data_IF_762338239982
#
_entry.id   IF_762338239982
#
_cell.length_a   1.000
_cell.length_b   1.000
_cell.length_c   1.000
_cell.angle_alpha   90.00
_cell.angle_beta   90.00
_cell.angle_gamma   90.00
#
_symmetry.space_group_name_H-M   'P 1'
#
loop_
_entity.id
_entity.type
_entity.pdbx_description
1 polymer ?
#
# COMPACT_ATOMS: atom_id res chain seq x y z
N UNK A 1 0.39 -4.40 20.47
CA UNK A 1 1.29 -5.73 19.96
C UNK A 1 0.45 -6.39 19.01
N UNK A 2 1.37 -6.94 17.68
CA UNK A 2 1.23 -7.42 16.70
C UNK A 2 0.62 -8.48 16.85
N UNK A 3 -0.20 -8.99 16.40
CA UNK A 3 -0.67 -10.77 16.77
C UNK A 3 -0.35 -11.44 15.27
N UNK A 4 0.66 -12.73 15.88
CA UNK A 4 0.57 -13.97 14.67
C UNK A 4 -0.38 -13.81 13.21
N UNK A 5 -1.38 -13.91 13.88
CA UNK A 5 -2.97 -13.78 12.70
C UNK A 5 -2.46 -12.29 12.03
N UNK A 6 -2.24 -11.32 12.01
CA UNK A 6 -1.72 -9.98 11.53
C UNK A 6 -0.77 -10.23 10.95
N UNK A 7 0.57 -10.93 11.52
CA UNK A 7 1.69 -10.49 10.88
C UNK A 7 1.38 -11.54 9.26
N UNK A 8 0.94 -13.02 9.90
CA UNK A 8 0.45 -14.13 8.52
C UNK A 8 -0.66 -13.29 7.25
N UNK A 9 -1.42 -12.76 7.85
CA UNK A 9 -2.49 -11.99 7.16
C UNK A 9 -1.41 -10.95 5.81
N UNK A 10 -0.84 -9.87 6.61
CA UNK A 10 0.10 -8.96 6.31
C UNK A 10 0.91 -9.50 5.39
N UNK A 11 1.43 -10.70 5.90
CA UNK A 11 2.43 -11.26 4.41
C UNK A 11 1.64 -11.98 3.50
N UNK A 12 0.94 -12.66 3.92
CA UNK A 12 0.47 -13.31 2.62
C UNK A 12 -0.66 -12.00 1.63
N UNK A 13 -0.58 -10.58 1.81
CA UNK A 13 -0.73 -10.02 1.01
C UNK A 13 0.43 -9.66 0.30
N UNK A 14 1.34 -9.84 -0.08
CA UNK A 14 2.66 -9.97 -0.56
C UNK A 14 2.23 -10.94 -1.95
N UNK A 15 1.11 -11.34 -1.97
CA UNK A 15 0.98 -12.59 -3.19
C UNK A 15 -0.77 -11.76 -3.85
N UNK A 16 -0.75 -11.99 -5.21
CA UNK A 16 -2.36 -11.21 -5.74
C UNK A 16 -3.51 -11.71 -5.09
N UNK A 17 -3.37 -13.15 -4.76
CA UNK A 17 -4.38 -14.15 -5.13
C UNK A 17 -4.64 -13.40 -3.58
N UNK A 18 -3.72 -13.33 -2.63
CA UNK A 18 -4.85 -13.03 -0.78
C UNK A 18 -5.09 -11.43 -1.24
N UNK A 19 -4.42 -10.89 -1.69
CA UNK A 19 -4.48 -9.15 -1.95
C UNK A 19 -5.99 -9.17 -2.48
N UNK A 20 -6.53 -10.02 -3.37
CA UNK A 20 -7.93 -10.26 -4.21
C UNK A 20 -8.72 -10.93 -2.98
N UNK A 21 -8.34 -11.79 -2.54
CA UNK A 21 -9.32 -12.50 -1.47
C UNK A 21 -9.68 -11.47 -0.23
N UNK A 22 -8.55 -10.79 0.45
CA UNK A 22 -9.14 -10.03 1.05
C UNK A 22 -9.57 -8.93 1.74
N UNK A 23 -9.55 -8.34 -0.09
CA UNK A 23 -9.35 -6.81 -0.36
C UNK A 23 -8.72 -5.73 0.23
N UNK A 24 -7.43 -6.25 0.32
CA UNK A 24 -6.39 -5.48 0.99
C UNK A 24 -4.63 -5.50 0.22
N UNK A 25 -4.55 -4.46 0.39
CA UNK A 25 -3.33 -3.78 0.29
C UNK A 25 -1.88 -3.64 1.23
N UNK A 26 -0.94 -3.55 0.86
CA UNK A 26 0.25 -2.95 1.85
C UNK A 26 0.40 -1.46 1.11
N UNK A 27 1.09 -0.76 1.92
CA UNK A 27 1.65 0.64 2.05
C UNK A 27 2.69 0.59 2.84
N UNK A 28 4.08 1.40 2.28
CA UNK A 28 4.97 1.55 3.21
C UNK A 28 5.53 2.92 3.01
N UNK A 29 5.94 3.13 4.19
CA UNK A 29 6.61 4.91 4.37
C UNK A 29 5.68 6.12 4.84
N UNK A 30 5.88 6.59 5.68
CA UNK A 30 5.07 7.60 5.94
C UNK A 30 4.69 8.81 4.87
N UNK A 31 5.28 8.45 3.70
CA UNK A 31 5.10 10.09 2.38
C UNK A 31 4.00 8.97 2.00
N UNK A 32 3.81 7.93 1.47
CA UNK A 32 2.96 6.89 0.99
C UNK A 32 1.82 6.90 1.66
N UNK A 33 1.81 6.61 2.88
CA UNK A 33 0.58 6.26 3.50
C UNK A 33 -0.10 7.34 3.98
N UNK A 34 0.77 8.59 4.20
CA UNK A 34 -0.23 10.13 4.10
C UNK A 34 -0.75 10.45 2.75
N UNK A 35 -0.23 10.39 1.58
CA UNK A 35 -0.99 10.26 0.47
C UNK A 35 -2.19 9.41 0.22
N UNK A 36 -2.10 8.33 0.59
CA UNK A 36 -3.27 7.49 0.38
C UNK A 36 -4.43 7.88 1.84
N UNK A 37 -3.56 8.27 2.78
CA UNK A 37 -4.89 8.51 3.73
C UNK A 37 -5.86 10.11 2.87
N UNK A 38 -4.68 10.95 2.70
CA UNK A 38 -5.45 12.27 1.64
C UNK A 38 -6.23 12.01 0.73
N UNK A 39 -6.10 10.68 0.11
CA UNK A 39 -6.80 10.59 -0.91
C UNK A 39 -8.01 9.86 -0.86
N UNK A 40 -8.18 9.59 0.65
CA UNK A 40 -9.60 9.45 1.19
C UNK A 40 -9.53 7.44 1.32
N UNK A 41 -8.49 7.21 0.85
CA UNK A 41 -8.60 5.33 1.45
C UNK A 41 -9.24 4.86 2.47
N UNK A 42 -9.28 3.73 2.37
CA UNK A 42 -9.86 3.32 3.84
C UNK A 42 -8.75 2.43 4.42
N UNK A 43 -8.39 3.34 5.68
CA UNK A 43 -7.11 2.38 6.45
C UNK A 43 -7.74 0.89 7.02
N UNK A 44 -6.85 -0.04 7.41
CA UNK A 44 -7.24 -1.23 8.13
C UNK A 44 -6.31 -1.26 8.81
N UNK A 45 -4.90 -1.10 8.75
CA UNK A 45 -4.39 -1.29 9.85
C UNK A 45 -3.16 -0.18 9.96
N UNK A 46 -2.12 0.04 10.88
CA UNK A 46 -1.16 1.04 10.62
C UNK A 46 0.13 1.36 11.88
N UNK A 47 0.95 0.48 11.56
CA UNK A 47 2.28 -0.18 12.38
C UNK A 47 3.40 1.49 12.06
N UNK A 48 3.73 1.07 13.48
CA UNK A 48 5.08 2.38 13.42
C UNK A 48 6.17 1.69 14.05
N UNK A 49 7.28 1.89 13.78
CA UNK A 49 8.70 1.49 14.90
C UNK A 49 8.44 2.28 15.89
N UNK A 50 8.41 3.92 16.36
CA UNK A 50 8.14 5.00 17.27
C UNK A 50 7.05 5.62 16.80
N UNK A 51 6.00 4.97 16.86
CA UNK A 51 4.58 5.74 17.04
C UNK A 51 4.76 7.03 18.04
N UNK A 52 3.98 8.05 17.71
CA UNK A 52 4.14 9.54 17.99
C UNK A 52 3.00 9.48 19.19
N UNK A 53 2.99 9.88 20.44
CA UNK A 53 1.99 9.84 21.83
C UNK A 53 0.28 10.21 21.34
N UNK A 54 0.45 10.71 20.12
CA UNK A 54 -0.61 11.28 19.34
C UNK A 54 -0.93 10.75 18.18
N UNK A 55 -0.77 9.84 18.28
CA UNK A 55 -0.95 8.89 16.37
C UNK A 55 -1.81 7.65 17.21
N UNK A 56 -3.45 8.21 17.71
CA UNK A 56 -3.77 7.12 18.00
C UNK A 56 -4.35 6.45 16.59
N UNK A 57 -4.52 4.88 17.10
CA UNK A 57 -4.99 4.18 15.94
C UNK A 57 -3.50 3.52 15.01
N UNK A 58 -1.85 3.78 15.36
CA UNK A 58 -1.15 3.61 14.69
C UNK A 58 -0.72 2.52 16.03
N UNK A 59 -0.17 1.26 15.71
CA UNK A 59 0.42 0.34 16.40
C UNK A 59 1.85 0.39 16.41
N UNK A 60 2.50 0.10 17.73
CA UNK A 60 3.95 -0.04 17.56
C UNK A 60 4.14 -1.20 17.39
N UNK A 61 5.51 -1.20 16.89
CA UNK A 61 6.58 -2.62 16.21
C UNK A 61 7.60 -2.47 16.23
N UNK A 62 8.60 -3.82 16.20
CA UNK A 62 9.85 -3.59 16.30
C UNK A 62 10.24 -3.62 15.36
N UNK A 63 11.56 -3.28 14.70
CA UNK A 63 12.01 -3.18 13.56
C UNK A 63 12.41 -4.48 12.92
N UNK A 64 12.38 -5.48 13.48
CA UNK A 64 12.63 -6.66 13.49
C UNK A 64 11.62 -7.46 12.69
N UNK A 65 10.69 -7.34 13.29
CA UNK A 65 8.79 -7.19 13.03
C UNK A 65 8.60 -6.93 11.55
N UNK A 66 8.84 -5.72 11.49
CA UNK A 66 8.72 -4.41 10.32
C UNK A 66 9.19 -5.45 9.41
N UNK A 67 10.56 -5.42 9.09
CA UNK A 67 11.56 -6.05 8.48
C UNK A 67 10.93 -7.18 7.73
N UNK A 68 10.38 -8.21 8.76
CA UNK A 68 9.82 -9.45 8.33
C UNK A 68 8.57 -9.52 7.59
N UNK A 69 7.72 -8.26 7.63
CA UNK A 69 6.72 -8.25 6.86
C UNK A 69 6.39 -7.24 5.86
N UNK A 70 7.58 -6.61 5.67
CA UNK A 70 8.14 -5.42 4.71
C UNK A 70 8.01 -6.23 3.20
N UNK A 71 7.43 -5.63 2.44
CA UNK A 71 8.05 -6.04 0.94
C UNK A 71 9.11 -5.45 0.48
N UNK A 72 9.71 -4.65 1.14
CA UNK A 72 10.94 -4.04 0.17
C UNK A 72 12.43 -4.82 1.15
N UNK A 73 13.40 -4.49 0.16
CA UNK A 73 15.04 -4.95 0.64
C UNK A 73 15.17 -4.64 1.84
N UNK A 74 14.92 -3.43 2.35
CA UNK A 74 15.32 -2.53 3.85
C UNK A 74 14.42 -1.90 3.92
N UNK A 75 13.57 -2.81 5.01
CA UNK A 75 11.76 -1.89 5.79
C UNK A 75 11.95 -0.47 5.63
N UNK A 76 11.28 0.48 5.31
CA UNK A 76 10.76 1.61 6.46
C UNK A 76 10.60 1.77 7.83
N UNK A 77 10.03 3.07 8.52
CA UNK A 77 10.32 3.08 9.53
C UNK A 77 7.96 2.75 9.66
N UNK A 78 7.52 2.41 8.78
CA UNK A 78 6.17 2.29 9.36
C UNK A 78 5.50 1.61 7.76
N UNK A 79 4.25 0.99 8.48
CA UNK A 79 3.78 -0.04 7.17
C UNK A 79 1.82 0.27 7.68
N UNK A 80 1.40 0.44 6.44
CA UNK A 80 -0.04 -0.07 6.57
C UNK A 80 -0.72 -0.49 5.52
N UNK A 81 -1.59 -1.29 6.01
CA UNK A 81 -2.51 -1.97 4.57
C UNK A 81 -3.89 -1.40 5.09
N UNK A 82 -4.37 -1.35 3.93
CA UNK A 82 -5.80 -0.32 3.13
C UNK A 82 -6.73 -1.07 2.15
N UNK A 83 -8.01 -1.14 2.47
CA UNK A 83 -8.48 -1.55 1.80
C UNK A 83 -8.31 -1.18 -0.03
N UNK A 84 -8.74 -2.14 -1.03
CA UNK A 84 -8.64 -1.89 -1.80
C UNK A 84 -10.25 -1.09 -2.64
N UNK A 85 -10.01 0.15 -3.24
CA UNK A 85 -10.74 0.57 -3.45
C UNK A 85 -11.71 0.03 -4.47
N UNK A 86 -13.07 0.24 -4.31
CA UNK A 86 -13.91 -0.17 -5.98
C UNK A 86 -13.21 0.52 -7.18
N UNK A 87 -13.50 -0.78 -8.21
CA UNK A 87 -13.27 -0.40 -9.25
C UNK A 87 -14.24 0.87 -9.74
N UNK A 88 -13.80 1.82 -10.66
CA UNK A 88 -14.56 3.42 -10.62
C UNK A 88 -14.92 2.70 -12.33
N UNK A 89 -15.90 3.46 -12.64
CA UNK A 89 -16.70 3.35 -14.46
C UNK A 89 -14.64 3.84 -15.34
N UNK A 90 -14.76 3.58 -16.46
CA UNK A 90 -13.68 3.89 -17.06
C UNK A 90 -14.91 5.19 -17.80
N UNK A 91 -14.14 6.23 -18.06
CA UNK A 91 -14.27 7.53 -18.36
C UNK A 91 -14.43 7.35 -19.76
N UNK A 92 -15.36 7.10 -21.05
CA UNK A 92 -15.14 7.23 -22.26
C UNK A 92 -14.53 8.45 -23.38
N UNK A 93 -14.39 9.22 -22.45
CA UNK A 93 -13.66 10.31 -23.15
C UNK A 93 -12.37 11.05 -22.93
N UNK A 94 -11.89 11.34 -23.86
CA UNK A 94 -10.28 11.76 -24.32
C UNK A 94 -9.75 10.55 -24.82
N UNK A 95 -8.03 10.39 -24.41
CA UNK A 95 -7.49 9.61 -24.82
C UNK A 95 -6.95 8.38 -23.95
N UNK A 96 -6.76 6.86 -24.41
CA UNK A 96 -7.02 6.00 -23.30
C UNK A 96 -5.82 5.58 -23.34
N UNK A 97 -4.83 4.98 -22.56
CA UNK A 97 -3.28 4.06 -22.70
C UNK A 97 -4.00 2.80 -22.40
N UNK A 98 -3.38 1.75 -23.71
CA UNK A 98 -3.77 0.55 -23.31
C UNK A 98 -2.30 0.01 -23.14
N UNK A 99 -1.99 -0.50 -22.06
CA UNK A 99 -0.37 -1.10 -21.75
C UNK A 99 -0.50 -2.41 -21.81
N UNK A 100 0.48 -3.01 -22.51
CA UNK A 100 0.31 -4.78 -22.50
C UNK A 100 2.16 -5.30 -22.01
N UNK A 101 1.91 -6.23 -21.05
CA UNK A 101 2.56 -7.04 -20.73
C UNK A 101 4.07 -6.11 -19.84
N UNK A 102 3.41 -4.80 -18.99
CA UNK A 102 4.15 -4.24 -18.51
C UNK A 102 4.60 -5.09 -17.19
N UNK A 103 5.84 -5.53 -16.64
CA UNK A 103 6.06 -6.52 -15.67
C UNK A 103 6.99 -5.55 -14.62
N UNK A 104 7.86 -4.58 -15.27
CA UNK A 104 8.54 -3.75 -14.26
C UNK A 104 8.03 -2.52 -13.60
N UNK A 105 7.51 -2.83 -12.08
CA UNK A 105 6.92 -1.48 -11.07
C UNK A 105 7.11 -0.25 -11.46
N UNK A 106 8.60 -0.44 -11.61
CA UNK A 106 9.02 1.36 -11.96
C UNK A 106 8.61 1.80 -13.84
N UNK A 107 8.64 0.67 -14.39
CA UNK A 107 8.12 1.32 -15.74
C UNK A 107 6.74 1.63 -15.84
N UNK A 108 6.20 0.73 -15.07
CA UNK A 108 4.48 0.92 -14.58
C UNK A 108 4.21 2.58 -14.20
N UNK A 109 5.15 3.08 -13.22
CA UNK A 109 4.75 3.85 -12.55
C UNK A 109 5.63 5.15 -13.47
N UNK A 110 6.44 5.72 -13.98
CA UNK A 110 6.42 6.07 -14.62
C UNK A 110 5.38 6.45 -16.24
N UNK A 111 5.08 5.08 -16.41
CA UNK A 111 3.84 5.66 -17.54
C UNK A 111 2.81 6.16 -17.11
N UNK A 112 2.11 5.99 -15.37
CA UNK A 112 1.18 6.51 -15.00
C UNK A 112 1.26 8.09 -14.58
N UNK A 113 2.72 8.47 -14.56
CA UNK A 113 3.08 9.80 -14.27
C UNK A 113 2.98 10.77 -15.63
N UNK A 114 3.50 10.29 -16.36
CA UNK A 114 3.66 10.88 -17.70
C UNK A 114 2.36 11.13 -18.14
N UNK A 115 0.93 10.33 -17.88
CA UNK A 115 -0.14 9.86 -18.05
C UNK A 115 -1.05 11.26 -17.24
N UNK A 116 -0.40 11.10 -15.61
CA UNK A 116 -0.92 12.56 -14.90
C UNK A 116 -0.55 13.59 -15.29
N UNK A 117 0.78 13.74 -16.04
CA UNK A 117 1.67 15.15 -16.32
C UNK A 117 0.60 15.83 -17.36
N UNK A 118 0.17 14.85 -18.38
CA UNK A 118 -0.27 15.44 -19.84
C UNK A 118 -1.62 15.48 -19.93
N UNK A 119 -2.40 14.92 -18.43
CA UNK A 119 -3.65 15.03 -18.35
C UNK A 119 -4.25 14.00 -18.88
#
# INVERSE_FOLDING_TARGET
LISKGQIKLITSLQQKKYRNKEGLFIAEGAKVIGELLSQGLVLHSHYHTNPQAYDSGIQEISEVLLQKISCLKTANTSLATFKIPAPKPLLDNGLTLVVDAVRDPGNLGTIIRLCDWFG
#
